data_IF_019328872970
#
_entry.id   IF_019328872970
#
_cell.length_a   1.000
_cell.length_b   1.000
_cell.length_c   1.000
_cell.angle_alpha   90.00
_cell.angle_beta   90.00
_cell.angle_gamma   90.00
#
_symmetry.space_group_name_H-M   'P 1'
#
loop_
_entity.id
_entity.type
_entity.pdbx_description
1 polymer ?
#
# COMPACT_ATOMS: atom_id res chain seq x y z
N UNK A 1 -7.07 -10.02 -5.28
CA UNK A 1 -6.13 -10.94 -4.46
C UNK A 1 -5.99 -10.90 -3.22
N UNK A 2 -4.88 -9.39 -2.67
CA UNK A 2 -5.01 -9.39 -1.47
C UNK A 2 -6.29 -9.34 -0.40
N UNK A 3 -7.61 -9.19 -0.72
CA UNK A 3 -8.66 -8.62 -0.11
C UNK A 3 -9.07 -9.97 -0.02
N UNK A 4 -9.04 -10.88 -0.99
CA UNK A 4 -9.64 -12.09 -1.04
C UNK A 4 -9.05 -12.75 0.18
N UNK A 5 -7.63 -12.87 0.28
CA UNK A 5 -6.54 -13.86 1.24
C UNK A 5 -7.53 -13.09 2.62
N UNK A 6 -7.28 -12.22 2.89
CA UNK A 6 -7.77 -11.59 3.83
C UNK A 6 -9.38 -12.05 4.42
N UNK A 7 -9.83 -11.79 3.77
CA UNK A 7 -11.16 -12.34 3.42
C UNK A 7 -11.62 -13.68 4.18
N UNK A 8 -11.10 -14.75 3.52
CA UNK A 8 -10.30 -16.35 3.60
C UNK A 8 -10.11 -16.32 5.13
N UNK A 9 -8.80 -15.60 5.38
CA UNK A 9 -8.04 -15.77 6.37
C UNK A 9 -9.08 -14.83 8.19
N UNK A 10 -9.63 -13.87 8.25
CA UNK A 10 -10.63 -13.25 9.19
C UNK A 10 -11.73 -14.73 8.86
N UNK A 11 -12.16 -15.17 7.89
CA UNK A 11 -13.55 -16.57 8.48
C UNK A 11 -12.53 -17.88 8.90
N UNK A 12 -11.70 -18.49 9.09
CA UNK A 12 -11.45 -19.18 9.06
C UNK A 12 -10.69 -19.29 10.53
N UNK A 13 -10.12 -17.87 10.61
CA UNK A 13 -9.72 -17.43 12.23
C UNK A 13 -10.92 -17.44 13.25
N UNK A 14 -11.94 -16.76 12.96
CA UNK A 14 -13.05 -16.42 13.44
C UNK A 14 -14.07 -17.95 13.56
N UNK A 15 -13.74 -18.73 12.69
CA UNK A 15 -14.42 -20.27 12.94
C UNK A 15 -13.91 -21.12 13.69
N UNK A 16 -12.31 -21.27 13.58
CA UNK A 16 -11.63 -21.68 14.38
C UNK A 16 -11.61 -21.44 16.12
N UNK A 17 -11.53 -20.00 16.30
CA UNK A 17 -11.73 -19.94 17.78
C UNK A 17 -13.05 -19.85 18.15
N UNK A 18 -14.20 -19.80 17.37
CA UNK A 18 -15.38 -20.14 17.79
C UNK A 18 -15.42 -21.35 18.22
N UNK A 19 -15.10 -22.46 17.19
CA UNK A 19 -14.92 -24.02 17.89
C UNK A 19 -14.32 -24.66 19.03
N UNK A 20 -12.85 -23.49 19.05
CA UNK A 20 -12.14 -24.26 20.08
C UNK A 20 -12.95 -23.78 21.42
N UNK A 21 -13.52 -22.53 21.31
CA UNK A 21 -14.12 -22.10 22.79
C UNK A 21 -15.91 -22.78 22.81
N UNK A 22 -16.36 -23.41 21.65
CA UNK A 22 -17.39 -24.21 21.95
C UNK A 22 -17.14 -25.36 22.36
N UNK A 23 -15.91 -26.37 21.99
CA UNK A 23 -15.44 -27.44 22.46
C UNK A 23 -14.96 -27.58 24.07
N UNK A 24 -14.81 -25.90 24.39
CA UNK A 24 -14.33 -26.06 25.72
C UNK A 24 -15.27 -25.98 26.90
N UNK A 25 -14.69 -26.94 27.63
CA UNK A 25 -15.86 -27.24 29.01
C UNK A 25 -15.72 -25.72 29.86
N UNK A 26 -14.88 -24.64 29.66
CA UNK A 26 -15.05 -23.65 30.49
C UNK A 26 -15.79 -22.60 29.32
N UNK A 27 -16.40 -22.62 28.07
CA UNK A 27 -16.68 -21.71 27.12
C UNK A 27 -18.53 -22.34 27.26
N UNK A 28 -18.85 -22.76 27.51
CA UNK A 28 -20.29 -23.19 27.49
C UNK A 28 -20.74 -23.53 28.59
N UNK A 29 -20.97 -23.10 29.62
CA UNK A 29 -21.87 -23.27 31.08
C UNK A 29 -20.93 -24.37 32.36
N UNK A 30 -20.06 -23.44 32.39
CA UNK A 30 -19.73 -24.08 34.28
C UNK A 30 -19.75 -22.61 35.06
N UNK A 31 -20.99 -22.16 35.32
CA UNK A 31 -21.03 -21.64 36.77
C UNK A 31 -22.77 -21.57 36.95
N UNK A 32 -23.31 -22.08 37.12
CA UNK A 32 -24.90 -22.76 38.01
C UNK A 32 -24.47 -22.67 39.25
N UNK A 33 -23.62 -21.74 39.78
CA UNK A 33 -23.21 -21.04 41.02
C UNK A 33 -22.12 -19.85 41.12
N UNK A 34 -22.33 -18.91 40.86
CA UNK A 34 -22.70 -17.29 41.17
C UNK A 34 -23.55 -16.79 40.94
N UNK A 35 -24.51 -16.56 42.17
CA UNK A 35 -25.42 -15.23 42.05
C UNK A 35 -25.17 -13.81 41.56
N UNK A 36 -23.79 -13.82 41.55
CA UNK A 36 -23.43 -12.21 41.33
C UNK A 36 -22.52 -11.91 40.28
N UNK A 37 -22.59 -12.89 39.44
CA UNK A 37 -21.10 -12.47 38.23
C UNK A 37 -21.90 -11.70 36.75
N UNK A 38 -22.54 -10.66 37.28
CA UNK A 38 -22.71 -9.77 35.98
C UNK A 38 -22.78 -10.13 34.30
N UNK A 39 -24.35 -9.69 34.31
CA UNK A 39 -24.67 -9.73 32.88
C UNK A 39 -24.17 -10.04 31.75
N UNK A 40 -22.68 -9.59 30.92
CA UNK A 40 -21.69 -8.80 30.06
C UNK A 40 -20.98 -9.56 29.82
N UNK A 41 -20.81 -11.28 29.54
CA UNK A 41 -20.30 -11.52 28.95
C UNK A 41 -21.29 -13.07 28.07
N UNK A 42 -21.86 -12.61 27.67
CA UNK A 42 -22.72 -13.87 26.35
C UNK A 42 -21.91 -13.60 25.30
N UNK A 43 -20.52 -14.78 24.98
CA UNK A 43 -19.62 -14.71 24.04
C UNK A 43 -20.61 -14.61 22.34
N UNK A 44 -21.08 -13.75 22.03
CA UNK A 44 -21.07 -13.21 20.60
C UNK A 44 -20.20 -13.69 19.98
N UNK A 45 -20.84 -14.46 18.76
CA UNK A 45 -20.32 -14.37 17.34
C UNK A 45 -19.56 -13.06 16.69
N UNK A 46 -20.64 -12.26 16.60
CA UNK A 46 -20.07 -10.88 16.33
C UNK A 46 -18.87 -10.58 17.02
N UNK A 47 -18.78 -10.53 18.19
CA UNK A 47 -17.46 -9.92 18.94
C UNK A 47 -16.27 -10.64 18.46
N UNK A 48 -16.27 -12.19 18.77
CA UNK A 48 -15.46 -12.65 18.47
C UNK A 48 -14.74 -12.47 16.55
N UNK A 49 -16.00 -12.24 15.90
CA UNK A 49 -15.72 -11.93 14.28
C UNK A 49 -15.06 -10.40 14.15
N UNK A 50 -15.28 -9.56 15.37
CA UNK A 50 -14.97 -8.05 15.24
C UNK A 50 -13.42 -8.18 16.38
N UNK A 51 -13.58 -8.75 17.40
CA UNK A 51 -12.12 -9.05 17.42
C UNK A 51 -11.09 -9.37 16.67
N UNK A 52 -11.06 -10.50 15.68
CA UNK A 52 -10.41 -11.07 14.62
C UNK A 52 -10.00 -10.06 13.78
N UNK A 53 -11.11 -9.47 13.36
CA UNK A 53 -10.83 -7.67 12.58
C UNK A 53 -9.96 -6.95 13.20
N UNK A 54 -10.02 -6.89 14.36
CA UNK A 54 -9.62 -5.26 15.40
C UNK A 54 -8.06 -6.32 15.36
N UNK A 55 -8.14 -7.01 15.44
CA UNK A 55 -6.35 -7.85 15.37
C UNK A 55 -5.49 -7.26 14.14
N UNK A 56 -6.26 -7.77 13.17
CA UNK A 56 -5.72 -7.59 11.95
C UNK A 56 -5.45 -6.42 11.24
N UNK A 57 -6.11 -5.27 11.81
CA UNK A 57 -5.80 -3.90 11.78
C UNK A 57 -4.89 -2.93 12.50
N UNK A 58 -4.76 -4.05 13.53
CA UNK A 58 -3.45 -3.54 14.62
C UNK A 58 -4.46 -2.30 15.46
N UNK A 59 -5.56 -2.71 15.86
CA UNK A 59 -6.41 -1.77 16.41
C UNK A 59 -6.32 -1.82 17.76
N UNK A 60 -5.83 -0.89 18.55
CA UNK A 60 -5.33 -1.27 20.00
C UNK A 60 -6.97 -1.65 20.82
N UNK A 61 -7.82 -2.23 20.70
CA UNK A 61 -8.86 -2.02 21.08
C UNK A 61 -8.35 -2.92 22.72
N UNK A 62 -8.75 -2.72 23.81
CA UNK A 62 -9.06 -3.24 25.52
C UNK A 62 -9.58 -4.72 24.93
N UNK A 63 -8.87 -5.78 24.92
CA UNK A 63 -9.14 -7.12 24.57
C UNK A 63 -9.65 -7.76 25.44
N UNK A 64 -10.74 -8.07 26.53
CA UNK A 64 -10.93 -9.22 27.04
C UNK A 64 -10.29 -10.12 26.60
N UNK A 65 -9.29 -10.69 27.25
CA UNK A 65 -8.30 -11.71 27.08
C UNK A 65 -9.10 -12.90 27.24
N UNK A 66 -9.46 -14.10 26.62
CA UNK A 66 -9.75 -14.98 26.17
C UNK A 66 -9.33 -16.13 27.36
N UNK A 67 -10.47 -16.68 27.94
CA UNK A 67 -9.91 -17.37 29.65
C UNK A 67 -9.70 -18.70 29.39
N UNK A 68 -10.18 -19.38 28.11
CA UNK A 68 -9.41 -20.52 27.78
C UNK A 68 -7.72 -20.63 27.34
N UNK A 69 -7.03 -21.72 27.54
CA UNK A 69 -5.47 -21.44 27.68
C UNK A 69 -5.36 -21.81 25.69
N UNK A 70 -6.61 -22.94 25.22
CA UNK A 70 -5.81 -23.53 23.98
C UNK A 70 -6.28 -22.24 23.16
N UNK A 71 -7.28 -21.19 23.21
CA UNK A 71 -7.73 -19.53 22.39
C UNK A 71 -6.81 -18.88 22.72
N UNK A 72 -6.12 -18.93 24.00
CA UNK A 72 -4.68 -17.75 24.06
C UNK A 72 -3.70 -18.14 22.74
N UNK A 73 -3.79 -19.44 22.73
CA UNK A 73 -2.87 -19.87 21.90
C UNK A 73 -3.00 -19.31 20.62
N UNK A 74 -4.12 -20.10 19.88
CA UNK A 74 -4.68 -19.62 19.00
C UNK A 74 -4.71 -17.87 18.31
N UNK A 75 -5.40 -16.96 19.37
CA UNK A 75 -5.18 -15.35 19.42
C UNK A 75 -4.04 -15.41 18.61
N UNK A 76 -2.64 -16.05 19.44
CA UNK A 76 -1.49 -15.57 19.39
C UNK A 76 -0.88 -16.08 18.14
N UNK A 77 -1.67 -17.21 17.32
CA UNK A 77 -1.18 -17.83 15.68
C UNK A 77 -1.99 -16.46 14.77
N UNK A 78 -2.91 -16.12 15.29
CA UNK A 78 -3.61 -14.61 14.66
C UNK A 78 -3.07 -14.04 14.73
N UNK A 79 -2.51 -13.25 15.61
CA UNK A 79 -1.44 -12.14 15.81
C UNK A 79 -0.76 -12.23 15.43
N UNK A 80 0.58 -13.49 14.83
CA UNK A 80 1.49 -13.64 14.45
C UNK A 80 1.09 -13.82 12.41
N UNK A 81 0.19 -13.85 12.56
CA UNK A 81 -0.36 -14.34 10.63
C UNK A 81 -0.62 -13.15 10.78
N UNK A 82 -1.53 -12.12 11.50
CA UNK A 82 -1.84 -10.93 10.91
C UNK A 82 -0.81 -9.67 10.75
N UNK A 83 0.45 -9.57 11.41
CA UNK A 83 1.22 -8.61 11.43
C UNK A 83 2.18 -9.24 10.17
N UNK A 84 2.54 -10.53 9.74
CA UNK A 84 3.15 -10.72 8.81
C UNK A 84 2.09 -10.20 7.33
N UNK A 85 1.03 -10.57 7.72
CA UNK A 85 0.45 -10.51 6.15
C UNK A 85 0.35 -8.51 5.83
N UNK A 86 0.35 -7.88 6.99
CA UNK A 86 0.20 -6.52 7.19
C UNK A 86 1.56 -6.18 7.04
N UNK A 87 2.72 -6.64 7.26
CA UNK A 87 4.61 -6.68 6.52
C UNK A 87 4.48 -6.52 5.21
N UNK A 88 3.86 -7.60 4.75
CA UNK A 88 3.59 -7.74 2.95
C UNK A 88 2.98 -7.14 2.46
N UNK A 89 1.68 -6.82 3.42
CA UNK A 89 1.29 -5.38 1.98
C UNK A 89 1.71 -4.66 2.22
N UNK A 90 2.32 -3.96 3.52
CA UNK A 90 2.94 -2.56 3.32
C UNK A 90 4.82 -2.40 2.76
N UNK A 91 4.87 -3.82 2.42
CA UNK A 91 6.19 -4.08 1.44
C UNK A 91 5.96 -3.81 0.21
N UNK A 92 4.37 -4.91 -0.45
CA UNK A 92 4.14 -4.13 -1.81
C UNK A 92 3.43 -3.38 -1.80
N UNK A 93 3.05 -2.43 -1.39
CA UNK A 93 2.68 -0.64 -1.55
C UNK A 93 4.17 -0.11 -1.20
N UNK A 94 5.05 -0.18 -0.54
CA UNK A 94 6.67 0.82 -0.39
C UNK A 94 6.87 0.08 -1.68
N UNK A 95 7.09 -0.94 -2.31
CA UNK A 95 8.07 -1.88 -3.67
C UNK A 95 7.38 -0.54 -4.89
N UNK A 96 5.98 -0.55 -4.84
CA UNK A 96 4.94 0.20 -5.74
C UNK A 96 5.58 1.68 -5.99
N UNK A 97 5.24 2.09 -4.58
CA UNK A 97 5.71 3.77 -4.24
C UNK A 97 6.99 4.12 -4.59
N UNK A 98 8.36 3.32 -3.88
CA UNK A 98 9.54 2.94 -4.52
C UNK A 98 9.57 3.79 -6.38
N UNK A 99 9.40 2.53 -6.69
CA UNK A 99 9.67 2.43 -7.93
C UNK A 99 8.86 3.67 -8.92
N UNK A 100 8.54 4.26 -8.23
CA UNK A 100 7.50 5.78 -9.07
C UNK A 100 8.39 6.64 -9.10
N UNK A 101 9.73 6.35 -8.97
CA UNK A 101 10.81 7.89 -9.52
C UNK A 101 11.42 7.24 -10.96
N UNK A 102 10.53 7.77 -11.76
CA UNK A 102 10.47 7.77 -13.12
C UNK A 102 11.78 8.33 -13.70
N UNK A 103 13.11 7.88 -13.19
CA UNK A 103 14.20 8.04 -13.88
C UNK A 103 14.21 8.20 -15.52
N UNK A 104 13.55 9.18 -16.02
CA UNK A 104 13.66 9.41 -17.43
C UNK A 104 14.74 9.18 -18.27
N UNK A 105 15.49 8.25 -18.37
CA UNK A 105 16.75 8.15 -19.16
C UNK A 105 16.33 8.25 -20.49
N UNK A 106 16.77 9.19 -21.26
CA UNK A 106 16.40 9.00 -22.95
C UNK A 106 17.74 8.51 -23.62
N UNK A 107 17.03 7.70 -24.56
CA UNK A 107 18.24 6.40 -25.45
C UNK A 107 18.72 7.77 -26.65
N UNK A 108 18.46 8.52 -26.10
CA UNK A 108 19.22 9.80 -27.11
C UNK A 108 18.24 10.92 -27.91
N UNK A 109 18.59 11.54 -28.62
CA UNK A 109 18.25 12.64 -29.36
C UNK A 109 17.04 12.41 -30.08
N UNK A 110 16.62 10.76 -31.06
CA UNK A 110 15.53 10.41 -31.32
C UNK A 110 14.58 9.68 -30.74
N UNK A 111 14.52 9.93 -29.29
CA UNK A 111 13.70 9.19 -28.25
C UNK A 111 12.29 10.19 -28.83
N UNK A 112 11.49 9.07 -29.09
CA UNK A 112 9.99 9.57 -29.84
C UNK A 112 9.27 10.88 -28.49
N UNK A 113 9.58 10.84 -26.73
CA UNK A 113 9.33 11.39 -25.94
C UNK A 113 9.92 13.07 -26.38
N UNK A 114 11.15 12.87 -27.14
CA UNK A 114 11.32 14.16 -27.18
C UNK A 114 11.05 15.18 -29.04
N UNK A 115 11.06 13.63 -29.90
CA UNK A 115 10.60 13.99 -30.49
C UNK A 115 9.83 14.43 -31.09
N UNK A 116 8.45 13.75 -30.29
CA UNK A 116 7.35 14.43 -30.49
C UNK A 116 6.60 15.37 -28.96
N UNK A 117 6.93 16.29 -28.79
CA UNK A 117 7.06 16.91 -27.62
C UNK A 117 5.55 16.57 -26.58
N UNK A 118 4.07 16.56 -27.60
CA UNK A 118 3.17 16.24 -27.34
C UNK A 118 2.53 14.76 -26.95
N UNK A 119 3.19 14.10 -27.14
CA UNK A 119 2.95 12.68 -26.96
C UNK A 119 3.15 11.92 -25.80
N UNK A 120 4.02 12.69 -24.86
CA UNK A 120 3.80 12.06 -22.95
C UNK A 120 3.44 13.66 -22.57
N UNK A 121 2.52 12.89 -21.57
CA UNK A 121 1.87 13.80 -20.24
C UNK A 121 2.72 13.32 -19.30
N UNK A 122 2.88 14.38 -18.31
CA UNK A 122 3.36 16.13 -18.57
C UNK A 122 4.09 15.84 -19.47
N UNK A 123 4.30 17.17 -20.64
CA UNK A 123 4.80 17.37 -21.37
C UNK A 123 6.54 17.80 -20.72
N UNK A 124 7.42 17.08 -21.24
CA UNK A 124 8.82 17.38 -20.93
C UNK A 124 9.74 18.93 -21.27
N UNK A 125 9.74 19.67 -20.56
CA UNK A 125 10.42 21.26 -21.07
C UNK A 125 11.87 21.01 -21.57
N UNK A 126 11.99 20.93 -22.72
CA UNK A 126 13.67 21.17 -23.19
C UNK A 126 13.93 22.50 -23.52
N UNK A 127 14.77 23.01 -23.61
CA UNK A 127 15.44 23.77 -24.26
C UNK A 127 16.91 24.00 -25.03
N UNK A 128 17.30 25.19 -25.52
CA UNK A 128 18.24 25.15 -26.14
C UNK A 128 19.08 26.48 -25.89
N UNK A 129 20.05 26.99 -26.43
CA UNK A 129 20.71 28.19 -26.60
C UNK A 129 20.55 28.95 -27.61
N UNK A 130 19.56 30.13 -27.97
CA UNK A 130 19.37 30.24 -29.30
C UNK A 130 20.57 30.55 -30.25
N UNK A 131 20.24 30.81 -31.47
CA UNK A 131 22.04 30.90 -32.30
C UNK A 131 23.12 30.20 -31.96
N UNK A 132 22.79 29.37 -31.61
CA UNK A 132 23.56 28.19 -31.05
C UNK A 132 24.10 27.12 -32.26
N UNK A 133 25.22 26.52 -32.48
CA UNK A 133 25.15 25.37 -33.55
C UNK A 133 24.12 24.17 -33.02
N UNK A 134 23.90 23.96 -31.83
CA UNK A 134 23.02 23.16 -31.62
C UNK A 134 21.66 23.14 -31.99
N UNK A 135 21.57 24.92 -32.07
CA UNK A 135 19.97 25.21 -32.11
C UNK A 135 19.90 25.17 -33.85
N UNK A 136 20.97 25.39 -34.64
CA UNK A 136 21.60 25.60 -35.95
C UNK A 136 20.67 23.43 -36.74
N UNK A 137 21.45 22.70 -35.56
CA UNK A 137 21.65 21.63 -36.21
C UNK A 137 20.13 21.03 -35.45
N UNK A 138 19.62 20.76 -34.53
CA UNK A 138 18.59 20.70 -34.43
C UNK A 138 16.97 21.54 -35.22
N UNK A 139 17.09 22.86 -35.47
CA UNK A 139 16.61 23.22 -36.32
C UNK A 139 16.23 22.59 -37.91
N UNK A 140 17.93 21.93 -38.52
CA UNK A 140 17.84 20.89 -39.61
C UNK A 140 17.23 20.19 -39.43
N UNK A 141 17.54 18.90 -38.50
CA UNK A 141 17.00 17.62 -38.41
C UNK A 141 15.60 17.50 -37.67
N UNK A 142 15.09 18.46 -36.99
CA UNK A 142 14.47 18.09 -35.65
C UNK A 142 13.31 19.37 -36.00
N UNK A 143 12.81 19.25 -36.98
CA UNK A 143 11.70 20.94 -37.02
C UNK A 143 10.58 20.96 -36.00
N UNK A 144 10.10 19.77 -35.51
CA UNK A 144 8.90 19.92 -34.74
C UNK A 144 9.08 19.91 -33.03
N UNK A 145 10.23 19.64 -33.02
CA UNK A 145 11.37 19.75 -31.74
C UNK A 145 11.95 20.97 -31.51
N UNK A 146 12.67 21.72 -32.35
CA UNK A 146 12.48 22.94 -32.13
C UNK A 146 11.86 23.83 -32.19
N UNK A 147 10.18 23.95 -33.25
CA UNK A 147 9.47 24.14 -32.88
C UNK A 147 8.88 24.80 -31.58
N UNK A 148 8.94 23.23 -30.69
CA UNK A 148 8.78 23.55 -29.22
C UNK A 148 9.46 24.06 -28.13
N UNK A 149 11.01 23.88 -28.47
CA UNK A 149 12.10 24.30 -27.66
C UNK A 149 11.89 25.98 -27.63
N UNK A 150 11.51 26.28 -28.94
CA UNK A 150 11.76 28.07 -28.70
C UNK A 150 10.85 28.73 -27.45
N UNK A 151 10.24 28.38 -26.99
CA UNK A 151 9.31 28.75 -26.11
C UNK A 151 10.12 28.50 -24.85
N UNK A 152 11.35 27.79 -24.18
CA UNK A 152 12.42 27.50 -23.27
C UNK A 152 13.18 27.45 -23.39
N UNK A 153 13.95 28.51 -24.45
CA UNK A 153 15.18 28.79 -24.59
C UNK A 153 15.31 29.75 -23.90
N UNK A 154 16.87 29.59 -23.34
CA UNK A 154 17.69 30.63 -22.59
C UNK A 154 18.94 31.33 -23.04
N UNK A 155 18.79 32.51 -23.06
CA UNK A 155 19.94 33.40 -23.52
C UNK A 155 21.12 32.55 -22.99
N UNK A 156 21.47 32.47 -21.41
CA UNK A 156 22.54 32.37 -20.74
C UNK A 156 22.97 30.77 -20.57
N UNK A 157 23.84 30.53 -20.42
CA UNK A 157 24.54 28.95 -19.65
C UNK A 157 23.58 28.88 -18.40
N UNK A 158 24.20 30.34 -17.50
CA UNK A 158 23.98 30.31 -16.10
C UNK A 158 22.10 30.28 -15.85
N UNK A 159 21.39 30.74 -16.84
CA UNK A 159 20.59 30.82 -16.93
C UNK A 159 19.56 29.37 -16.99
N UNK A 160 20.84 28.68 -17.53
CA UNK A 160 19.87 27.28 -18.24
C UNK A 160 20.61 26.01 -17.18
N UNK A 161 21.19 26.14 -16.57
CA UNK A 161 21.59 25.24 -15.26
C UNK A 161 21.00 25.52 -14.10
N UNK A 162 20.43 27.28 -13.86
CA UNK A 162 19.49 27.25 -12.48
C UNK A 162 17.92 27.32 -13.19
N UNK A 163 17.73 26.94 -14.29
CA UNK A 163 16.32 26.47 -14.39
C UNK A 163 15.70 25.07 -14.48
#
# INVERSE_FOLDING_TARGET
SWMLVGLVAIQAAAYTIFFFEWLSPSGFDMKVTNVNASKNHRFSLFRTYWLVCALLFQAAVRIDSPKGITSKFMTNVWAMFAVVFLAIYTANLAAVMITREEFHEFSGLDDSRLMKPYSHKPMFKFGTMPFSHTDSTIKKYFYEMHSYMRQFNKSSVVDGVVA
#
